data_IF_158177877159
#
_entry.id   IF_158177877159
#
_cell.length_a   1.000
_cell.length_b   1.000
_cell.length_c   1.000
_cell.angle_alpha   90.00
_cell.angle_beta   90.00
_cell.angle_gamma   90.00
#
_symmetry.space_group_name_H-M   'P 1'
#
loop_
_entity.id
_entity.type
_entity.pdbx_description
1 polymer ?
#
# COMPACT_ATOMS: atom_id res chain seq x y z
N UNK A 1 4.25 35.85 -77.92
CA UNK A 1 5.03 34.71 -77.65
C UNK A 1 5.28 34.37 -76.03
N UNK A 2 4.71 35.64 -75.19
CA UNK A 2 5.19 35.58 -73.78
C UNK A 2 3.88 34.78 -72.96
N UNK A 3 2.81 34.70 -73.47
CA UNK A 3 1.35 33.87 -72.60
C UNK A 3 1.35 32.74 -72.55
N UNK A 4 1.98 31.98 -73.66
CA UNK A 4 1.92 30.56 -73.50
C UNK A 4 2.96 29.61 -72.60
N UNK A 5 4.26 30.35 -71.92
CA UNK A 5 5.01 30.13 -70.89
C UNK A 5 4.02 30.07 -69.60
N UNK A 6 3.54 31.06 -69.20
CA UNK A 6 2.75 31.13 -68.05
C UNK A 6 1.93 30.03 -67.57
N UNK A 7 0.99 30.08 -68.86
CA UNK A 7 -0.25 29.25 -68.58
C UNK A 7 0.34 27.54 -68.59
N UNK A 8 1.55 27.13 -69.07
CA UNK A 8 2.73 25.90 -69.10
C UNK A 8 2.97 25.89 -67.38
N UNK A 9 3.98 27.08 -66.84
CA UNK A 9 4.21 27.49 -65.76
C UNK A 9 3.01 26.89 -64.41
N UNK A 10 1.60 27.94 -64.75
CA UNK A 10 0.82 27.97 -63.87
C UNK A 10 0.17 25.88 -64.32
N UNK A 11 0.10 25.68 -64.89
CA UNK A 11 -0.29 23.74 -65.03
C UNK A 11 0.56 23.28 -64.66
N UNK A 12 1.61 23.46 -64.25
CA UNK A 12 2.96 22.64 -63.79
C UNK A 12 2.90 22.87 -62.00
N UNK A 13 2.66 24.12 -61.74
CA UNK A 13 2.85 23.92 -60.39
C UNK A 13 1.41 23.17 -59.75
N UNK A 14 0.58 23.02 -60.68
CA UNK A 14 -0.85 23.01 -60.04
C UNK A 14 -0.64 21.30 -60.23
N UNK A 15 0.00 20.67 -60.97
CA UNK A 15 0.15 19.64 -60.96
C UNK A 15 1.47 18.59 -59.66
N UNK A 16 2.38 19.73 -59.24
CA UNK A 16 3.18 19.20 -58.54
C UNK A 16 2.70 19.51 -56.87
N UNK A 17 1.44 20.61 -56.78
CA UNK A 17 1.04 20.35 -55.67
C UNK A 17 -0.14 19.40 -55.10
N UNK A 18 -0.76 19.35 -56.27
CA UNK A 18 -1.60 17.61 -56.46
C UNK A 18 -0.88 16.81 -55.89
N UNK A 19 0.46 16.38 -56.49
CA UNK A 19 1.59 15.55 -56.11
C UNK A 19 1.72 15.30 -54.98
N UNK A 20 1.91 15.98 -53.85
CA UNK A 20 2.25 16.93 -52.97
C UNK A 20 1.32 16.26 -51.79
N UNK A 21 -0.13 16.66 -52.01
CA UNK A 21 -1.20 16.84 -51.69
C UNK A 21 -1.30 14.77 -51.20
N UNK A 22 -0.69 14.38 -52.20
CA UNK A 22 -1.57 12.64 -52.92
C UNK A 22 0.07 11.88 -52.16
N UNK A 23 0.70 12.28 -51.68
CA UNK A 23 2.08 12.27 -50.88
C UNK A 23 1.97 11.99 -49.31
N UNK A 24 1.14 13.02 -49.35
CA UNK A 24 1.03 13.50 -48.12
C UNK A 24 -0.19 12.91 -47.12
N UNK A 25 -1.01 12.69 -48.32
CA UNK A 25 -2.22 11.68 -47.59
C UNK A 25 -1.80 10.30 -47.19
N UNK A 26 -1.17 9.73 -48.44
CA UNK A 26 -0.62 8.25 -48.42
C UNK A 26 0.61 7.95 -47.25
N UNK A 27 1.12 9.16 -47.07
CA UNK A 27 1.93 9.05 -45.99
C UNK A 27 0.90 8.87 -44.76
N UNK A 28 -0.22 9.80 -44.64
CA UNK A 28 -0.84 9.99 -43.31
C UNK A 28 -1.83 8.69 -43.01
N UNK A 29 -2.43 8.14 -44.45
CA UNK A 29 -2.74 6.64 -44.16
C UNK A 29 -2.15 6.05 -43.43
N UNK A 30 -0.80 5.68 -44.45
CA UNK A 30 -0.08 4.04 -43.82
C UNK A 30 0.64 4.80 -42.22
N UNK A 31 0.94 6.47 -41.61
CA UNK A 31 0.82 6.25 -40.29
C UNK A 31 -0.17 6.28 -39.71
N UNK A 32 -1.47 6.05 -40.29
CA UNK A 32 -2.93 5.82 -39.61
C UNK A 32 -3.36 4.24 -39.04
N UNK A 33 -2.67 3.35 -40.42
CA UNK A 33 -2.67 2.19 -40.04
C UNK A 33 -1.65 1.02 -39.20
N UNK A 34 -0.39 2.03 -38.91
CA UNK A 34 0.49 2.00 -37.95
C UNK A 34 0.61 1.72 -36.78
N UNK A 35 -0.14 3.30 -36.61
CA UNK A 35 -1.08 3.67 -35.19
C UNK A 35 -1.76 2.35 -35.27
N UNK A 36 -2.53 2.31 -35.79
CA UNK A 36 -4.18 0.88 -35.78
C UNK A 36 -3.49 -0.06 -35.28
N UNK A 37 -2.66 -0.82 -36.44
CA UNK A 37 -1.99 -1.85 -36.18
C UNK A 37 -1.04 -1.96 -34.95
N UNK A 38 -0.37 -0.93 -34.41
CA UNK A 38 0.44 -0.96 -33.14
C UNK A 38 -0.78 -1.24 -32.02
N UNK A 39 -1.77 -0.03 -31.97
CA UNK A 39 -2.95 -0.25 -31.28
C UNK A 39 -3.82 -2.01 -30.96
N UNK A 40 -3.78 -2.69 -31.98
CA UNK A 40 -3.97 -4.23 -31.95
C UNK A 40 -2.79 -4.60 -31.17
N UNK A 41 -1.51 -5.07 -31.80
CA UNK A 41 -0.53 -5.45 -31.61
C UNK A 41 -0.60 -5.10 -29.71
N UNK A 42 -0.92 -3.77 -29.36
CA UNK A 42 -0.50 -3.16 -28.21
C UNK A 42 -2.07 -3.48 -26.93
N UNK A 43 -2.54 -4.20 -27.78
CA UNK A 43 -4.07 -4.51 -26.77
C UNK A 43 -3.57 -5.99 -26.73
N UNK A 44 -3.23 -6.79 -26.90
CA UNK A 44 -2.63 -8.32 -27.13
C UNK A 44 -1.70 -8.18 -25.98
N UNK A 45 -0.82 -7.15 -25.76
CA UNK A 45 0.33 -7.52 -25.01
C UNK A 45 0.36 -6.48 -23.72
N UNK A 46 -1.61 -6.40 -23.14
CA UNK A 46 -1.89 -5.86 -22.30
C UNK A 46 -1.69 -6.41 -20.45
N UNK A 47 -0.07 -6.61 -20.64
CA UNK A 47 -0.35 -7.15 -19.08
C UNK A 47 -1.19 -6.07 -17.81
N UNK A 48 -2.36 -6.31 -17.46
CA UNK A 48 -3.22 -5.93 -16.34
C UNK A 48 -2.45 -5.34 -15.05
N UNK A 49 -1.53 -4.62 -15.10
CA UNK A 49 -1.11 -4.04 -13.85
C UNK A 49 -1.54 -3.52 -12.65
N UNK A 50 -2.84 -3.72 -12.57
CA UNK A 50 -3.91 -2.90 -11.95
C UNK A 50 -3.28 -3.09 -10.23
N UNK A 51 -3.42 -1.73 -9.42
CA UNK A 51 -3.15 -2.06 -8.05
C UNK A 51 -3.88 -2.89 -7.25
N UNK A 52 -5.30 -3.60 -7.66
CA UNK A 52 -5.91 -4.55 -6.97
C UNK A 52 -4.88 -5.54 -7.16
N UNK A 53 -4.42 -6.02 -8.24
CA UNK A 53 -3.49 -7.68 -8.75
C UNK A 53 -2.25 -7.21 -7.63
N UNK A 54 -1.63 -6.04 -7.90
CA UNK A 54 -0.11 -6.14 -6.95
C UNK A 54 -0.86 -6.49 -5.64
N UNK A 55 -1.67 -5.70 -5.13
CA UNK A 55 -2.23 -5.64 -3.36
C UNK A 55 -2.98 -7.29 -2.96
N UNK A 56 -3.19 -8.07 -4.22
CA UNK A 56 -3.84 -9.39 -3.97
C UNK A 56 -3.08 -10.00 -3.10
N UNK A 57 -1.72 -10.69 -3.27
CA UNK A 57 -1.12 -11.39 -2.14
C UNK A 57 -0.76 -11.55 -0.97
N UNK A 58 -0.42 -9.89 -1.12
CA UNK A 58 -0.16 -9.38 0.22
C UNK A 58 -1.44 -9.57 1.48
N UNK A 59 -2.89 -8.70 0.73
CA UNK A 59 -4.11 -8.99 1.76
C UNK A 59 -4.07 -10.64 1.86
N UNK A 60 -3.85 -11.36 0.50
CA UNK A 60 -4.56 -12.50 1.74
C UNK A 60 -3.63 -12.88 2.23
N UNK A 61 -2.25 -13.17 2.27
CA UNK A 61 -1.72 -13.34 3.69
C UNK A 61 -1.67 -12.91 4.85
N UNK A 62 -2.46 -11.20 4.57
CA UNK A 62 -2.81 -10.53 6.19
C UNK A 62 -4.48 -11.06 6.73
N UNK A 63 -4.59 -11.63 6.20
CA UNK A 63 -5.95 -12.60 6.57
C UNK A 63 -5.92 -13.64 7.25
N UNK A 64 -4.69 -14.41 7.04
CA UNK A 64 -4.10 -15.40 7.54
C UNK A 64 -3.94 -14.91 9.71
N UNK A 65 -3.37 -13.87 8.93
CA UNK A 65 -2.92 -12.81 10.64
C UNK A 65 -3.90 -12.60 11.22
N UNK A 66 -5.39 -12.58 10.79
CA UNK A 66 -6.82 -12.31 11.36
C UNK A 66 -6.98 -10.46 11.58
N UNK A 67 -6.24 -10.03 10.49
CA UNK A 67 -6.19 -8.30 10.30
C UNK A 67 -6.99 -8.39 8.42
N UNK A 68 -7.94 -7.22 8.40
CA UNK A 68 -8.57 -6.74 7.38
C UNK A 68 -9.24 -8.04 6.99
N UNK A 69 -10.41 -8.03 7.19
CA UNK A 69 -11.65 -8.93 7.29
C UNK A 69 -12.20 -8.95 6.11
N UNK A 70 -12.08 -8.83 4.52
CA UNK A 70 -12.34 -9.28 3.47
C UNK A 70 -12.55 -10.16 2.55
N UNK A 71 -14.06 -10.17 2.28
CA UNK A 71 -14.58 -11.62 0.89
C UNK A 71 -14.12 -10.95 -0.08
N UNK A 72 -14.01 -12.14 -1.20
CA UNK A 72 -13.85 -11.73 -2.63
C UNK A 72 -12.19 -11.21 -2.73
N UNK A 73 -10.91 -11.63 -2.23
CA UNK A 73 -9.73 -10.80 -2.39
C UNK A 73 -8.85 -11.57 -3.36
N UNK A 74 -9.31 -12.64 -3.10
CA UNK A 74 -8.19 -13.46 -4.06
C UNK A 74 -9.47 -14.00 -5.67
N UNK A 75 -10.20 -12.89 -6.11
CA UNK A 75 -11.05 -12.72 -7.28
C UNK A 75 -9.94 -11.86 -8.42
N UNK A 76 -9.93 -12.13 -9.42
CA UNK A 76 -9.14 -11.17 -10.30
C UNK A 76 -10.08 -10.19 -10.40
N UNK A 77 -10.82 -9.58 -10.14
CA UNK A 77 -11.76 -8.15 -10.23
C UNK A 77 -11.80 -7.45 -8.93
N UNK A 78 -11.78 -6.14 -8.65
CA UNK A 78 -11.91 -5.53 -7.83
C UNK A 78 -13.59 -5.73 -7.17
N UNK A 79 -14.29 -5.53 -7.98
CA UNK A 79 -15.79 -5.37 -8.19
C UNK A 79 -16.31 -6.21 -6.95
N UNK A 80 -15.69 -7.55 -6.95
CA UNK A 80 -16.31 -8.85 -6.66
C UNK A 80 -15.39 -8.57 -4.37
N UNK A 81 -14.76 -7.48 -4.70
CA UNK A 81 -14.27 -7.28 -2.57
C UNK A 81 -15.96 -6.87 -2.20
N UNK A 82 -16.37 -7.57 -0.88
CA UNK A 82 -17.53 -7.14 -0.08
C UNK A 82 -17.10 -7.12 1.28
N UNK A 83 -17.43 -6.76 1.94
CA UNK A 83 -17.74 -6.80 3.34
C UNK A 83 -18.58 -7.43 3.95
N UNK A 84 -18.66 -8.38 4.89
CA UNK A 84 -20.15 -8.51 5.29
C UNK A 84 -19.53 -8.94 7.20
N UNK A 85 -20.10 -8.66 7.91
CA UNK A 85 -20.11 -8.84 9.49
C UNK A 85 -20.04 -10.15 9.94
N UNK A 86 -21.24 -10.92 9.42
CA UNK A 86 -21.17 -12.53 9.75
C UNK A 86 -20.58 -13.37 8.74
N UNK A 87 -19.42 -13.47 8.69
CA UNK A 87 -17.95 -14.20 8.27
C UNK A 87 -17.21 -14.75 9.23
N UNK A 88 -16.82 -15.56 9.09
CA UNK A 88 -15.77 -16.82 10.11
C UNK A 88 -14.34 -15.54 10.07
N UNK A 89 -14.15 -14.96 8.84
CA UNK A 89 -12.99 -13.94 9.08
C UNK A 89 -13.11 -12.73 10.06
N UNK A 90 -14.19 -11.82 9.67
CA UNK A 90 -14.71 -10.90 10.83
C UNK A 90 -14.78 -11.79 12.60
N UNK A 91 -15.20 -12.55 12.56
CA UNK A 91 -14.84 -13.34 13.39
C UNK A 91 -13.94 -13.43 14.39
N UNK A 92 -12.71 -14.40 13.28
CA UNK A 92 -11.68 -14.27 13.52
C UNK A 92 -10.89 -12.90 14.07
N UNK A 93 -10.93 -11.95 12.94
CA UNK A 93 -10.85 -10.52 13.73
C UNK A 93 -11.37 -10.16 14.84
N UNK A 94 -12.22 -10.45 15.26
CA UNK A 94 -12.74 -9.78 16.55
C UNK A 94 -12.29 -10.53 17.88
N UNK A 95 -11.69 -11.86 17.66
CA UNK A 95 -11.51 -12.72 19.05
C UNK A 95 -10.13 -11.86 18.65
N UNK A 96 -9.63 -11.49 17.91
CA UNK A 96 -7.93 -11.69 17.90
C UNK A 96 -7.73 -10.06 18.18
N UNK A 97 -8.61 -8.84 18.26
CA UNK A 97 -9.18 -7.79 18.72
C UNK A 97 -9.39 -8.32 20.58
N UNK A 98 -10.26 -8.91 20.57
CA UNK A 98 -10.77 -9.07 22.13
C UNK A 98 -9.55 -9.62 22.78
N UNK A 99 -8.38 -10.55 22.12
CA UNK A 99 -7.15 -10.89 23.03
C UNK A 99 -6.30 -9.52 22.82
N UNK A 100 -6.38 -8.80 22.11
CA UNK A 100 -5.23 -7.87 21.83
C UNK A 100 -5.90 -6.87 23.20
N UNK A 101 -7.09 -6.72 23.12
CA UNK A 101 -7.48 -5.81 24.24
C UNK A 101 -7.02 -5.92 25.87
N UNK A 102 -7.56 -7.55 26.04
CA UNK A 102 -7.50 -8.18 26.96
C UNK A 102 -5.81 -8.23 27.62
N UNK A 103 -4.44 -8.67 26.49
CA UNK A 103 -2.97 -8.51 26.80
C UNK A 103 -2.92 -7.15 27.30
N UNK A 104 -3.47 -6.16 26.23
CA UNK A 104 -3.44 -4.45 26.76
C UNK A 104 -3.99 -4.28 28.40
N UNK A 105 -4.70 -4.50 28.75
CA UNK A 105 -5.38 -4.47 30.09
C UNK A 105 -4.67 -5.11 30.84
N UNK A 106 -4.03 -6.41 31.11
CA UNK A 106 -3.08 -7.08 32.05
C UNK A 106 -2.00 -6.24 31.75
N UNK A 107 -1.23 -5.42 30.78
CA UNK A 107 0.13 -4.52 31.04
C UNK A 107 -0.54 -3.28 32.14
N UNK A 108 -1.40 -2.77 31.69
CA UNK A 108 -1.91 -1.39 32.13
C UNK A 108 -2.06 -1.90 33.75
N UNK A 109 -2.79 -3.65 33.76
CA UNK A 109 -2.51 -3.56 35.50
C UNK A 109 -1.20 -3.56 36.13
N UNK A 110 -0.11 -5.01 35.33
CA UNK A 110 0.90 -4.65 35.76
C UNK A 110 1.75 -3.43 35.91
N UNK A 111 1.45 -2.61 35.10
CA UNK A 111 2.33 -1.50 35.11
C UNK A 111 1.85 -0.27 36.77
N UNK A 112 0.56 -0.92 36.86
CA UNK A 112 -0.52 -0.32 38.05
C UNK A 112 0.03 -0.49 39.56
N UNK A 113 0.33 -2.02 38.97
CA UNK A 113 1.08 -2.56 40.49
C UNK A 113 2.59 -2.67 40.92
N UNK A 114 3.32 -2.67 39.28
CA UNK A 114 4.96 -2.61 39.75
C UNK A 114 5.35 -1.39 39.28
N UNK A 115 4.89 -0.32 39.03
CA UNK A 115 5.42 0.93 38.69
C UNK A 115 6.05 0.94 37.03
N UNK A 116 6.35 2.34 36.36
CA UNK A 116 6.19 2.28 35.39
C UNK A 116 8.28 1.79 35.32
N UNK A 117 8.50 0.68 34.99
CA UNK A 117 9.63 0.21 34.38
C UNK A 117 9.89 0.12 32.73
N UNK A 118 10.67 0.49 32.05
CA UNK A 118 11.52 0.66 30.87
C UNK A 118 10.83 -0.28 30.05
N UNK A 119 11.26 -1.63 30.57
CA UNK A 119 10.50 -3.14 29.62
C UNK A 119 9.24 -3.33 29.64
N UNK A 120 8.45 -2.82 30.70
CA UNK A 120 6.70 -2.91 30.86
C UNK A 120 5.89 -1.73 29.64
N UNK A 121 7.04 -0.46 29.97
CA UNK A 121 6.26 0.44 29.15
C UNK A 121 6.52 -0.29 27.76
N UNK A 122 7.06 -0.06 27.03
CA UNK A 122 7.45 -1.08 25.83
C UNK A 122 6.53 -2.20 25.49
N UNK A 123 6.88 -3.00 25.98
CA UNK A 123 4.92 -4.15 26.16
C UNK A 123 3.86 -3.03 25.68
N UNK A 124 3.65 -2.33 26.99
CA UNK A 124 2.04 -1.70 26.82
C UNK A 124 1.88 -0.56 25.22
N UNK A 125 3.24 -0.07 24.95
CA UNK A 125 2.75 0.38 23.97
C UNK A 125 2.63 -0.37 22.40
N UNK A 126 3.52 -1.95 22.54
CA UNK A 126 3.75 -2.60 21.23
C UNK A 126 2.28 -3.14 21.07
N UNK A 127 1.59 -3.43 22.40
CA UNK A 127 -0.08 -4.48 22.27
C UNK A 127 -0.61 -3.38 22.33
N UNK A 128 -0.79 -2.12 22.56
CA UNK A 128 -2.18 -0.88 22.79
C UNK A 128 -1.85 -0.56 21.32
N UNK A 129 -0.91 -0.41 20.71
CA UNK A 129 -0.78 0.33 19.20
C UNK A 129 -1.21 -0.73 18.54
N UNK A 130 -0.83 -2.11 18.15
CA UNK A 130 -1.32 -3.11 17.64
C UNK A 130 -2.69 -3.63 17.44
N UNK A 131 -3.29 -3.02 18.59
CA UNK A 131 -4.85 -4.05 18.94
C UNK A 131 -5.22 -2.61 18.14
N UNK A 132 -5.26 -0.89 18.68
CA UNK A 132 -5.38 0.31 18.19
C UNK A 132 -5.69 -0.18 16.68
N UNK A 133 -4.70 -0.34 15.67
CA UNK A 133 -4.80 -0.13 15.10
C UNK A 133 -5.46 -1.90 13.83
N UNK A 134 -5.39 -2.87 14.65
CA UNK A 134 -6.60 -3.98 14.25
C UNK A 134 -8.06 -3.41 14.44
N UNK A 135 -8.46 -2.58 15.46
CA UNK A 135 -9.53 -1.63 15.01
C UNK A 135 -9.93 -1.04 13.92
N UNK A 136 -8.56 -0.16 13.39
CA UNK A 136 -8.65 0.20 12.68
C UNK A 136 -8.78 -0.59 11.24
N UNK A 137 -7.88 -1.54 10.74
CA UNK A 137 -8.16 -2.20 9.90
C UNK A 137 -9.64 -2.74 9.78
N UNK A 138 -10.22 -3.02 10.73
CA UNK A 138 -11.74 -3.46 10.49
C UNK A 138 -12.27 -2.64 10.48
N UNK A 139 -12.09 -1.22 10.49
CA UNK A 139 -12.86 0.00 9.88
C UNK A 139 -12.75 0.08 8.51
N UNK A 140 -11.31 -0.01 7.67
CA UNK A 140 -10.80 0.18 6.58
C UNK A 140 -11.34 -0.89 5.41
N UNK A 141 -11.41 -2.37 6.28
CA UNK A 141 -12.14 -3.55 5.98
C UNK A 141 -13.76 -3.12 4.91
N UNK A 142 -14.18 -2.46 5.84
CA UNK A 142 -15.62 -1.47 5.69
C UNK A 142 -15.74 -1.13 4.10
N UNK A 143 -14.82 0.16 4.54
CA UNK A 143 -14.52 1.08 3.15
C UNK A 143 -13.99 0.66 1.81
N UNK A 144 -12.56 -0.64 2.26
CA UNK A 144 -12.08 -0.79 1.15
C UNK A 144 -12.56 -1.93 -0.08
N UNK A 145 -14.22 -2.42 -0.05
CA UNK A 145 -14.50 -2.56 -1.45
C UNK A 145 -14.88 -0.96 -2.10
N UNK A 146 -15.09 -0.24 -1.52
CA UNK A 146 -15.76 0.89 -1.96
C UNK A 146 -14.19 2.00 -2.91
N UNK A 147 -13.57 2.03 -1.84
CA UNK A 147 -11.90 2.11 -2.03
C UNK A 147 -11.62 1.76 -3.39
N UNK A 148 -11.50 0.47 -3.43
CA UNK A 148 -11.18 -0.15 -4.52
C UNK A 148 -11.41 0.01 -5.81
N UNK A 149 -12.69 -0.17 -5.43
CA UNK A 149 -13.77 0.34 -6.94
C UNK A 149 -13.34 1.89 -7.79
N UNK A 150 -12.83 2.85 -6.50
CA UNK A 150 -12.87 4.25 -6.91
C UNK A 150 -11.18 4.08 -7.39
N UNK A 151 -10.48 3.46 -7.09
CA UNK A 151 -9.27 3.12 -7.61
C UNK A 151 -8.95 2.44 -8.73
N UNK A 152 -9.99 1.33 -8.87
CA UNK A 152 -9.92 0.81 -10.48
C UNK A 152 -10.27 1.58 -11.34
N UNK A 153 -11.14 2.63 -10.99
CA UNK A 153 -11.75 3.74 -11.77
C UNK A 153 -10.92 4.66 -12.65
N UNK A 154 -10.07 5.26 -11.60
CA UNK A 154 -8.73 5.79 -11.70
C UNK A 154 -7.88 5.04 -12.67
N UNK A 155 -7.53 3.64 -12.25
CA UNK A 155 -6.68 2.81 -12.35
C UNK A 155 -6.35 3.02 -14.36
N UNK A 156 -7.87 2.88 -14.46
CA UNK A 156 -8.35 2.02 -16.04
C UNK A 156 -7.78 3.32 -16.72
N UNK A 157 -8.02 4.66 -15.88
CA UNK A 157 -7.87 5.82 -17.14
C UNK A 157 -6.03 5.86 -17.39
N UNK A 158 -5.72 5.56 -15.82
CA UNK A 158 -4.18 5.91 -16.16
C UNK A 158 -3.27 4.40 -17.22
N UNK A 159 -4.17 3.21 -17.28
CA UNK A 159 -3.71 2.40 -18.18
C UNK A 159 -4.04 2.14 -19.50
N UNK A 160 -4.94 3.03 -19.98
CA UNK A 160 -5.28 3.70 -21.27
C UNK A 160 -4.06 4.66 -21.76
N UNK A 161 -3.99 4.43 -23.33
CA UNK A 161 -3.34 5.50 -23.65
C UNK A 161 -4.01 6.90 -23.32
N UNK A 162 -3.46 8.37 -23.41
CA UNK A 162 -2.27 8.52 -23.14
C UNK A 162 -1.05 8.13 -21.95
N UNK A 163 -1.61 8.00 -20.53
CA UNK A 163 -1.23 7.80 -19.64
C UNK A 163 -0.24 6.30 -19.55
N UNK A 164 -0.40 5.68 -20.40
CA UNK A 164 0.12 4.14 -20.13
C UNK A 164 1.85 4.06 -20.27
N UNK A 165 2.14 3.88 -19.14
CA UNK A 165 4.34 3.43 -19.32
C UNK A 165 4.43 2.35 -19.40
N UNK A 166 4.98 2.25 -20.32
CA UNK A 166 5.49 1.04 -20.81
C UNK A 166 6.38 -0.04 -20.07
N UNK A 167 6.87 0.45 -18.86
CA UNK A 167 7.89 0.29 -18.43
C UNK A 167 8.36 -0.06 -16.88
N UNK A 168 7.54 -0.28 -16.44
CA UNK A 168 7.10 -0.60 -14.97
C UNK A 168 5.91 -1.56 -14.69
N UNK A 169 6.38 -2.37 -13.84
CA UNK A 169 5.94 -3.48 -13.04
C UNK A 169 6.15 -3.39 -11.38
N UNK A 170 4.34 -2.22 -11.54
CA UNK A 170 4.22 -1.08 -10.23
C UNK A 170 3.84 -3.04 -9.24
N UNK A 171 3.06 -3.58 -9.26
CA UNK A 171 3.07 -5.02 -8.72
C UNK A 171 4.58 -5.39 -8.65
N UNK A 172 5.36 -5.76 -9.33
CA UNK A 172 6.86 -6.10 -8.98
C UNK A 172 7.41 -5.45 -7.69
N UNK A 173 7.04 -4.22 -7.69
CA UNK A 173 7.86 -3.40 -7.17
C UNK A 173 7.13 -3.53 -5.25
N UNK A 174 5.69 -3.55 -5.65
CA UNK A 174 5.15 -3.21 -4.33
C UNK A 174 5.04 -4.79 -3.60
N UNK A 175 4.97 -5.86 -4.72
CA UNK A 175 5.57 -7.61 -4.17
C UNK A 175 6.79 -7.43 -3.70
N UNK A 176 7.89 -7.20 -4.31
CA UNK A 176 9.38 -6.93 -3.89
C UNK A 176 9.76 -6.62 -1.97
N UNK A 177 8.79 -5.37 -2.44
CA UNK A 177 8.98 -4.68 -0.70
C UNK A 177 8.12 -5.56 0.16
N UNK A 178 6.95 -5.99 -0.34
CA UNK A 178 5.85 -6.63 0.62
C UNK A 178 6.90 -7.98 0.94
N UNK A 179 7.74 -9.20 0.21
CA UNK A 179 8.29 -9.87 0.33
C UNK A 179 9.75 -9.85 1.41
N UNK A 180 10.11 -8.65 1.11
CA UNK A 180 11.59 -7.94 1.93
C UNK A 180 10.81 -7.91 3.65
N UNK A 181 9.44 -7.11 3.57
CA UNK A 181 9.35 -6.49 4.81
C UNK A 181 8.88 -8.04 6.06
N UNK A 182 8.27 -8.95 4.90
CA UNK A 182 7.87 -10.11 5.59
C UNK A 182 8.77 -11.29 6.21
N UNK A 183 10.22 -10.83 5.55
CA UNK A 183 11.59 -11.85 5.71
C UNK A 183 11.95 -11.24 7.18
N UNK A 184 12.03 -9.68 7.06
CA UNK A 184 12.80 -9.12 7.73
C UNK A 184 11.91 -8.93 9.14
N UNK A 185 10.63 -8.99 9.06
CA UNK A 185 9.43 -9.18 10.56
C UNK A 185 10.19 -10.81 10.92
N UNK A 186 10.12 -11.71 10.11
CA UNK A 186 10.21 -13.01 10.44
C UNK A 186 11.71 -13.19 11.25
N UNK A 187 12.65 -12.57 10.63
CA UNK A 187 14.22 -12.62 11.12
C UNK A 187 14.29 -11.59 12.56
N UNK A 188 13.78 -10.66 12.47
CA UNK A 188 13.75 -9.65 13.69
C UNK A 188 12.80 -10.31 14.87
N UNK A 189 11.65 -11.31 14.77
CA UNK A 189 10.95 -12.04 15.96
C UNK A 189 11.57 -13.10 16.32
N UNK A 190 12.58 -14.09 15.01
CA UNK A 190 13.26 -15.15 15.92
C UNK A 190 14.63 -14.69 16.49
N UNK A 191 15.47 -13.12 16.08
CA UNK A 191 16.43 -12.93 16.53
C UNK A 191 15.66 -12.12 18.35
N UNK A 192 14.87 -11.40 18.41
CA UNK A 192 13.88 -11.57 19.53
C UNK A 192 13.90 -12.56 20.42
N UNK A 193 13.35 -13.79 19.53
CA UNK A 193 13.15 -15.17 20.90
C UNK A 193 14.70 -15.63 21.45
N UNK A 194 15.66 -15.40 20.11
CA UNK A 194 17.03 -15.69 20.86
C UNK A 194 17.55 -15.10 21.64
N UNK A 195 17.45 -13.44 21.74
CA UNK A 195 17.82 -13.07 22.56
C UNK A 195 17.35 -13.14 23.85
N UNK A 196 16.09 -13.19 23.94
CA UNK A 196 15.28 -13.94 25.43
C UNK A 196 15.64 -15.13 25.32
N UNK A 197 15.80 -15.72 24.76
CA UNK A 197 16.21 -17.66 25.20
C UNK A 197 17.61 -17.16 25.66
N UNK A 198 18.45 -16.69 25.63
CA UNK A 198 19.94 -16.60 25.69
C UNK A 198 19.73 -15.43 27.12
N UNK A 199 19.42 -14.06 27.57
CA UNK A 199 19.11 -13.67 28.49
C UNK A 199 19.12 -14.57 29.90
N UNK A 200 17.39 -15.48 29.42
CA UNK A 200 16.93 -16.28 30.40
C UNK A 200 17.66 -16.99 30.97
N UNK A 201 18.62 -17.91 29.83
CA UNK A 201 19.68 -18.99 29.75
C UNK A 201 20.66 -18.17 30.85
N UNK A 202 21.44 -17.34 30.89
CA UNK A 202 22.21 -16.58 31.93
C UNK A 202 21.95 -16.02 33.10
N UNK A 203 20.44 -16.03 32.84
CA UNK A 203 19.85 -15.81 34.41
C UNK A 203 19.56 -16.53 35.20
N UNK A 204 19.39 -18.33 34.94
CA UNK A 204 19.33 -19.21 35.40
C UNK A 204 20.48 -19.66 35.86
N UNK A 205 21.83 -19.54 34.70
CA UNK A 205 23.38 -19.53 35.18
C UNK A 205 23.29 -18.76 36.50
N UNK A 206 23.43 -17.47 36.03
CA UNK A 206 23.84 -16.68 37.42
C UNK A 206 23.53 -16.96 38.44
N UNK A 207 21.81 -17.21 38.71
CA UNK A 207 21.21 -18.08 40.10
C UNK A 207 20.99 -19.02 40.53
N UNK A 208 21.74 -19.64 39.73
CA UNK A 208 22.21 -21.52 40.15
C UNK A 208 20.82 -21.91 40.46
N UNK A 209 19.81 -21.71 39.40
CA UNK A 209 18.31 -22.35 38.96
C UNK A 209 18.27 -23.52 38.80
N UNK A 210 18.15 -24.10 39.45
CA UNK A 210 17.75 -25.87 38.33
C UNK A 210 16.61 -25.61 37.62
N UNK A 211 16.55 -25.97 36.35
CA UNK A 211 15.25 -26.04 35.46
C UNK A 211 15.31 -27.50 34.64
N UNK A 212 14.28 -28.04 35.32
CA UNK A 212 14.19 -29.35 34.76
C UNK A 212 13.84 -29.47 33.27
N UNK A 213 12.93 -28.34 33.11
CA UNK A 213 11.54 -27.85 31.87
C UNK A 213 11.82 -26.87 31.22
N UNK A 214 13.13 -26.87 30.51
CA UNK A 214 13.82 -25.35 30.07
C UNK A 214 12.86 -24.68 28.86
N UNK A 215 11.66 -25.54 28.19
CA UNK A 215 10.52 -24.72 27.39
C UNK A 215 9.58 -24.33 28.21
N UNK A 216 9.02 -24.92 29.49
CA UNK A 216 7.99 -24.66 30.26
C UNK A 216 8.23 -23.45 30.95
N UNK A 217 9.92 -23.59 31.54
CA UNK A 217 10.40 -22.43 32.43
C UNK A 217 10.17 -21.19 31.09
N UNK A 218 10.57 -20.83 30.02
CA UNK A 218 10.66 -19.92 28.98
C UNK A 218 9.24 -19.14 28.33
N UNK A 219 7.95 -19.86 28.49
CA UNK A 219 7.37 -19.94 28.51
C UNK A 219 6.40 -19.22 29.35
N UNK A 220 6.73 -19.53 30.54
CA UNK A 220 6.24 -19.29 31.93
C UNK A 220 6.86 -17.41 32.17
N UNK A 221 8.33 -17.92 31.52
CA UNK A 221 8.92 -16.32 32.09
C UNK A 221 8.87 -15.09 31.13
N UNK A 222 8.80 -15.91 29.82
CA UNK A 222 7.87 -14.60 28.79
C UNK A 222 6.40 -13.87 28.57
N UNK A 223 5.56 -14.58 29.28
CA UNK A 223 4.61 -14.22 29.59
C UNK A 223 3.63 -13.60 31.18
N UNK A 224 4.75 -13.67 32.37
CA UNK A 224 4.86 -14.15 33.55
C UNK A 224 3.51 -13.11 33.83
N UNK A 225 3.38 -11.64 33.29
CA UNK A 225 2.14 -10.99 33.69
C UNK A 225 0.87 -11.66 33.10
N UNK A 226 0.66 -12.24 32.37
CA UNK A 226 -0.49 -13.11 32.09
C UNK A 226 -0.73 -14.42 33.05
N UNK A 227 0.51 -15.45 33.60
CA UNK A 227 0.44 -16.19 34.07
C UNK A 227 0.35 -15.80 35.79
N UNK A 228 0.59 -14.15 36.47
CA UNK A 228 -0.35 -13.98 37.46
C UNK A 228 -1.54 -14.13 37.71
N UNK A 229 -2.15 -13.69 36.57
CA UNK A 229 -3.55 -14.23 36.41
C UNK A 229 -4.34 -15.35 36.27
N UNK A 230 -3.85 -16.40 35.76
CA UNK A 230 -3.92 -17.04 35.15
C UNK A 230 -3.47 -18.75 34.91
N UNK A 231 -3.78 -19.83 35.59
CA UNK A 231 -3.21 -21.04 36.30
C UNK A 231 -1.77 -21.12 34.67
N UNK A 232 -0.59 -21.57 34.58
CA UNK A 232 0.09 -21.46 33.42
C UNK A 232 0.46 -23.36 32.74
N UNK A 233 -0.40 -23.18 31.62
CA UNK A 233 -0.33 -24.49 31.08
C UNK A 233 0.73 -24.55 29.19
N UNK A 234 1.17 -25.52 29.20
CA UNK A 234 1.93 -25.79 27.93
C UNK A 234 1.13 -25.24 26.54
N UNK A 235 -0.25 -25.31 26.45
CA UNK A 235 -0.77 -24.97 25.54
C UNK A 235 -1.14 -23.51 25.47
N UNK A 236 -1.67 -23.04 26.96
CA UNK A 236 -1.81 -21.56 26.63
C UNK A 236 -0.24 -21.00 26.24
N UNK A 237 0.92 -21.28 26.67
CA UNK A 237 2.02 -20.52 26.61
C UNK A 237 2.07 -20.86 24.92
N UNK A 238 2.00 -21.56 24.35
CA UNK A 238 2.05 -21.76 22.96
C UNK A 238 1.45 -21.05 22.10
N UNK A 239 -0.56 -21.03 22.96
CA UNK A 239 -0.90 -20.02 22.19
C UNK A 239 -0.48 -18.45 22.08
N UNK A 240 0.01 -18.01 23.56
CA UNK A 240 0.28 -16.85 23.79
C UNK A 240 1.76 -16.24 22.65
N UNK A 241 2.99 -17.53 22.29
CA UNK A 241 3.48 -17.29 21.60
C UNK A 241 3.10 -16.88 20.22
N UNK A 242 2.14 -17.85 19.89
CA UNK A 242 1.91 -17.12 18.43
C UNK A 242 1.40 -16.27 17.95
N UNK A 243 0.24 -16.01 19.20
CA UNK A 243 -0.40 -14.65 19.15
C UNK A 243 0.81 -13.35 18.87
N UNK A 244 1.65 -13.48 20.12
CA UNK A 244 3.00 -12.49 20.09
C UNK A 244 3.71 -12.39 18.66
N UNK A 245 4.03 -13.63 17.92
CA UNK A 245 4.27 -13.41 16.23
C UNK A 245 3.54 -12.75 15.77
N UNK A 246 2.14 -13.05 15.89
CA UNK A 246 0.96 -12.54 15.20
C UNK A 246 0.67 -10.50 15.35
N UNK A 247 1.14 -10.63 16.01
CA UNK A 247 1.59 -9.03 16.70
C UNK A 247 2.05 -8.47 16.11
N UNK A 248 3.96 -9.31 16.28
CA UNK A 248 4.33 -8.69 15.27
C UNK A 248 4.61 -8.71 13.73
N UNK A 249 3.93 -9.37 13.35
CA UNK A 249 3.77 -9.34 11.54
C UNK A 249 2.52 -8.04 11.56
N UNK A 250 1.61 -8.13 12.45
CA UNK A 250 0.20 -7.03 12.65
C UNK A 250 1.31 -5.40 12.56
N UNK A 251 2.02 -5.68 13.73
CA UNK A 251 2.94 -4.07 13.49
C UNK A 251 3.39 -3.62 12.17
N UNK A 252 4.45 -4.76 11.55
CA UNK A 252 5.14 -5.10 10.25
C UNK A 252 4.39 -4.40 9.05
N UNK A 253 3.03 -4.89 9.04
CA UNK A 253 1.99 -5.28 7.90
C UNK A 253 1.45 -3.65 8.12
N UNK A 254 1.07 -2.65 9.18
CA UNK A 254 0.49 -1.61 8.75
C UNK A 254 1.43 -0.60 8.22
N UNK A 255 2.68 -0.84 8.53
CA UNK A 255 3.97 -0.07 7.90
C UNK A 255 4.13 -0.31 6.35
N UNK A 256 4.11 -1.37 5.85
CA UNK A 256 3.81 -1.96 4.74
C UNK A 256 2.50 -1.69 4.16
N UNK A 257 1.42 -1.64 4.89
CA UNK A 257 0.15 -0.88 4.05
C UNK A 257 0.28 0.19 3.60
N UNK A 258 0.37 1.41 4.50
CA UNK A 258 0.74 2.76 4.47
C UNK A 258 2.00 2.45 3.19
N UNK A 259 3.16 2.16 3.05
CA UNK A 259 3.98 2.03 1.88
C UNK A 259 3.15 1.61 0.76
N UNK A 260 2.34 0.79 0.42
CA UNK A 260 1.75 0.31 -0.39
C UNK A 260 0.93 1.32 -1.30
N UNK A 261 -0.04 2.02 -0.14
CA UNK A 261 -0.92 3.04 -0.51
C UNK A 261 -0.27 4.20 -1.00
N UNK A 262 0.88 4.67 -0.81
CA UNK A 262 1.78 5.93 -0.63
C UNK A 262 2.73 5.82 -1.96
N UNK A 263 3.36 4.33 -2.46
CA UNK A 263 3.47 3.96 -3.24
C UNK A 263 3.00 4.05 -4.77
N UNK A 264 1.64 3.41 -4.68
CA UNK A 264 0.37 3.33 -5.69
C UNK A 264 0.26 4.96 -5.55
N UNK A 265 -0.16 5.96 -5.04
CA UNK A 265 -0.33 7.00 -5.34
C UNK A 265 0.80 7.89 -5.70
N UNK A 266 2.30 7.69 -5.27
CA UNK A 266 3.50 8.47 -5.99
C UNK A 266 3.36 7.97 -7.51
N UNK A 267 2.84 6.62 -7.69
CA UNK A 267 3.14 5.72 -8.89
C UNK A 267 2.31 6.87 -10.01
N UNK A 268 0.80 6.97 -9.79
CA UNK A 268 -0.11 7.95 -10.40
C UNK A 268 0.41 9.95 -10.85
N UNK A 269 0.99 10.05 -9.59
CA UNK A 269 1.13 11.43 -9.42
C UNK A 269 2.57 11.37 -10.52
N UNK A 270 3.18 10.59 -10.51
CA UNK A 270 4.46 10.93 -11.50
C UNK A 270 3.76 10.74 -13.02
N UNK A 271 3.04 9.41 -13.14
CA UNK A 271 2.38 10.26 -14.62
C UNK A 271 2.28 10.82 -14.55
N UNK A 272 0.91 11.99 -14.02
CA UNK A 272 0.48 13.24 -14.56
C UNK A 272 1.83 14.01 -15.14
N UNK A 273 2.48 14.02 -13.78
CA UNK A 273 3.90 14.79 -14.02
C UNK A 273 4.17 14.54 -15.31
N UNK A 274 5.05 13.75 -15.66
CA UNK A 274 5.37 13.43 -16.80
C UNK A 274 4.96 13.67 -18.01
N UNK A 275 2.97 13.42 -18.05
CA UNK A 275 2.40 14.13 -19.02
C UNK A 275 2.26 15.75 -19.15
N UNK A 276 2.71 16.16 -17.95
CA UNK A 276 2.28 17.88 -17.80
C UNK A 276 3.59 18.48 -18.51
N UNK A 277 4.95 17.99 -18.21
CA UNK A 277 6.09 17.67 -18.76
C UNK A 277 6.05 17.63 -20.37
N UNK A 278 5.89 17.13 -20.60
CA UNK A 278 5.84 16.14 -21.93
C UNK A 278 4.76 17.27 -23.24
N UNK A 279 3.59 18.02 -22.04
CA UNK A 279 2.86 19.32 -22.88
C UNK A 279 3.44 20.47 -22.99
N UNK A 280 4.94 20.50 -22.00
CA UNK A 280 5.30 21.83 -21.90
C UNK A 280 6.56 21.94 -22.48
N UNK A 281 6.82 20.96 -23.75
CA UNK A 281 8.33 20.62 -25.04
C UNK A 281 9.10 20.50 -23.64
N UNK A 282 9.38 19.91 -22.56
CA UNK A 282 10.65 20.05 -21.72
C UNK A 282 10.67 18.18 -21.54
N UNK A 283 10.61 17.79 -23.03
CA UNK A 283 11.16 16.16 -23.48
C UNK A 283 12.77 15.75 -22.20
N UNK A 284 13.84 16.42 -21.77
CA UNK A 284 14.31 16.34 -21.19
C UNK A 284 14.15 16.33 -19.24
N UNK A 285 14.04 15.32 -18.90
CA UNK A 285 13.68 14.90 -17.49
C UNK A 285 14.76 13.98 -16.82
N UNK A 286 15.78 13.86 -17.19
CA UNK A 286 16.68 13.31 -16.28
C UNK A 286 17.38 14.06 -15.56
N UNK A 287 16.60 15.10 -15.20
CA UNK A 287 16.90 16.34 -14.06
C UNK A 287 15.69 16.32 -13.33
N UNK A 288 15.00 15.23 -13.19
CA UNK A 288 13.47 15.42 -12.44
C UNK A 288 13.21 14.16 -12.10
N UNK A 289 14.05 13.42 -11.13
CA UNK A 289 14.24 12.49 -10.20
C UNK A 289 14.31 10.98 -11.09
N UNK A 290 15.38 10.92 -11.56
CA UNK A 290 15.99 9.08 -11.14
C UNK A 290 14.88 8.65 -9.33
N UNK A 291 14.66 7.10 -10.16
CA UNK A 291 13.74 6.84 -9.02
C UNK A 291 14.85 5.52 -8.43
N UNK A 292 15.87 5.52 -8.61
CA UNK A 292 17.49 4.72 -7.78
C UNK A 292 18.05 5.85 -7.45
N UNK A 293 17.88 6.92 -6.79
CA UNK A 293 18.75 8.15 -6.64
C UNK A 293 18.29 9.21 -5.38
N UNK A 294 16.60 9.45 -4.77
CA UNK A 294 15.53 9.73 -5.10
C UNK A 294 16.31 9.43 -2.70
N UNK A 295 16.99 10.56 -2.14
CA UNK A 295 17.24 10.58 -0.84
C UNK A 295 15.47 10.46 -0.73
N UNK A 296 15.12 10.00 0.82
CA UNK A 296 14.05 10.05 1.40
C UNK A 296 13.25 11.28 1.73
N UNK A 297 14.29 12.31 1.55
CA UNK A 297 13.59 13.78 2.09
C UNK A 297 12.97 14.27 1.13
N UNK A 298 13.18 13.90 0.05
CA UNK A 298 12.23 14.17 -1.37
C UNK A 298 10.86 14.01 -1.17
N UNK A 299 10.86 12.51 -0.88
CA UNK A 299 9.53 11.93 -0.80
C UNK A 299 8.83 12.84 0.20
N UNK A 300 9.30 12.94 1.49
CA UNK A 300 9.05 13.63 2.52
C UNK A 300 8.14 15.08 2.08
N UNK A 301 9.02 16.04 1.42
CA UNK A 301 8.65 16.96 0.93
C UNK A 301 7.58 17.10 -0.46
N UNK A 302 7.51 16.49 -0.94
CA UNK A 302 6.10 15.83 -1.72
C UNK A 302 5.20 15.65 -1.02
N UNK A 303 5.03 14.78 -0.02
CA UNK A 303 3.83 14.63 1.09
C UNK A 303 3.84 16.02 1.97
N UNK A 304 4.59 16.55 2.46
CA UNK A 304 3.93 18.01 2.51
C UNK A 304 3.54 19.33 2.07
N UNK A 305 3.96 18.42 0.61
CA UNK A 305 3.33 19.72 -0.58
C UNK A 305 1.84 19.20 -0.59
N UNK A 306 1.74 17.73 -0.88
CA UNK A 306 -0.01 17.01 -0.85
C UNK A 306 -1.12 17.29 0.43
N UNK A 307 0.09 17.49 1.23
CA UNK A 307 -1.00 17.58 2.67
C UNK A 307 -1.18 19.12 2.92
N UNK A 308 -0.37 20.18 2.37
CA UNK A 308 -1.02 21.22 2.12
C UNK A 308 -2.19 21.49 0.96
N UNK A 309 -1.89 20.82 -0.15
CA UNK A 309 -3.26 20.89 -1.16
C UNK A 309 -4.30 20.45 -0.54
N UNK A 310 -3.99 19.09 0.16
CA UNK A 310 -5.40 18.30 0.61
C UNK A 310 -6.01 19.44 1.91
N UNK A 311 -4.89 20.00 2.32
CA UNK A 311 -5.38 21.02 3.54
C UNK A 311 -6.43 22.33 3.01
N UNK A 312 -5.68 22.69 1.77
CA UNK A 312 -6.11 23.98 0.93
C UNK A 312 -7.52 23.94 0.50
N UNK A 313 -8.01 22.20 -0.20
CA UNK A 313 -9.18 22.00 -0.44
C UNK A 313 -10.00 21.49 0.38
N UNK A 314 -9.78 21.10 1.72
CA UNK A 314 -10.53 20.47 2.64
C UNK A 314 -11.07 22.15 3.38
N UNK A 315 -10.43 23.35 3.28
CA UNK A 315 -10.56 24.91 3.35
C UNK A 315 -11.74 25.51 2.49
N UNK A 316 -11.68 25.50 1.38
CA UNK A 316 -12.71 25.70 0.28
C UNK A 316 -13.55 25.04 0.08
N UNK A 317 -13.56 23.40 1.20
CA UNK A 317 -14.90 22.61 0.83
C UNK A 317 -15.31 23.68 2.15
N UNK A 318 -14.99 23.93 3.25
CA UNK A 318 -15.82 24.56 4.46
C UNK A 318 -16.20 25.99 4.21
N UNK A 319 -15.13 26.90 3.32
CA UNK A 319 -15.51 28.34 2.76
C UNK A 319 -17.33 28.34 2.50
N UNK A 320 -17.50 27.22 1.57
CA UNK A 320 -18.62 27.11 0.56
C UNK A 320 -19.69 26.43 1.63
N UNK A 321 -19.22 25.97 2.52
CA UNK A 321 -20.34 25.52 3.46
C UNK A 321 -20.95 26.54 4.21
N UNK A 322 -19.89 27.40 4.61
CA UNK A 322 -20.49 28.37 5.76
C UNK A 322 -21.65 29.61 5.29
N UNK A 323 -21.35 29.49 4.12
CA UNK A 323 -22.12 30.34 3.17
C UNK A 323 -23.47 29.86 2.66
N UNK A 324 -23.36 28.57 2.17
CA UNK A 324 -24.72 27.96 2.01
C UNK A 324 -25.54 27.89 3.48
N UNK A 325 -24.89 28.29 4.64
CA UNK A 325 -25.82 28.29 5.83
C UNK A 325 -26.52 29.74 6.26
N UNK A 326 -25.54 30.30 5.81
CA UNK A 326 -26.11 32.10 5.77
C UNK A 326 -26.79 32.47 5.12
N UNK A 327 -27.42 32.16 3.79
CA UNK A 327 -28.06 32.30 3.11
C UNK A 327 -29.67 31.83 3.17
N UNK A 328 -29.88 31.16 4.20
CA UNK A 328 -31.06 30.47 4.54
C UNK A 328 -31.90 31.61 5.54
N UNK A 329 -31.09 32.28 6.13
CA UNK A 329 -31.98 33.55 7.48
C UNK A 329 -32.28 34.67 6.48
N UNK A 330 -33.72 35.04 5.61
CA UNK A 330 -33.67 36.29 5.11
C UNK A 330 -35.11 36.12 4.73
#
# INVERSE_FOLDING_TARGET
>A
MHNVNIEYFKKSKKSIERFEVYENLKLFKNYSLLIQKDEEIIEEESFDDSFHKAIKPIATFVQFLFLMPICGISSEFSDNLRFKWMTVRVTMSLLYLSYGLFITFLFFKEIYIKQINFGNSIGMLFFSYTTTCTLVFIDIAQKWPNIMKMWKKIDDNFTRHPYKIYKRRLSTKIRSIAVTVIILALLEHLLFLANEAFNKYVDVKLKDIQVDKPIEYFLNQQFGFIYANLPFSVPLGLFNEIMNMNFTFAWNYMELFVTMISLGLSTRFHQINKRIAKFRGKDDLSDVIDPGSSKPEDAFRSLKTLAHIVLMVDNDQLVHVSDAKNGKEA
#
